data_IF_758550426494
#
_entry.id   IF_758550426494
#
_cell.length_a   1.000
_cell.length_b   1.000
_cell.length_c   1.000
_cell.angle_alpha   90.00
_cell.angle_beta   90.00
_cell.angle_gamma   90.00
#
_symmetry.space_group_name_H-M   'P 1'
#
loop_
_entity.id
_entity.type
_entity.pdbx_description
1 polymer ?
#
# COMPACT_ATOMS: atom_id res chain seq x y z
N UNK A 1 -15.43 6.43 7.39
CA UNK A 1 -14.21 6.95 7.85
C UNK A 1 -13.43 6.28 6.81
N UNK A 2 -13.17 4.79 6.96
CA UNK A 2 -12.32 4.30 6.50
C UNK A 2 -11.71 4.83 4.95
N UNK A 3 -13.00 4.76 3.89
CA UNK A 3 -12.79 4.94 3.08
C UNK A 3 -11.87 6.51 2.80
N UNK A 4 -12.59 7.32 3.82
CA UNK A 4 -12.17 9.12 3.42
C UNK A 4 -10.57 8.67 3.64
N UNK A 5 -10.09 8.37 4.91
CA UNK A 5 -8.98 8.45 5.34
C UNK A 5 -8.02 7.59 4.31
N UNK A 6 -8.37 6.24 3.96
CA UNK A 6 -7.88 5.87 2.60
C UNK A 6 -7.50 6.54 1.55
N UNK A 7 -8.29 7.21 1.00
CA UNK A 7 -8.35 8.37 -0.37
C UNK A 7 -7.64 9.21 0.18
N UNK A 8 -7.75 9.86 1.38
CA UNK A 8 -7.29 11.13 1.94
C UNK A 8 -5.20 10.76 2.03
N UNK A 9 -5.13 9.89 2.43
CA UNK A 9 -4.04 9.31 2.47
C UNK A 9 -3.37 9.17 1.01
N UNK A 10 -3.87 8.45 -0.08
CA UNK A 10 -3.12 8.34 -1.17
C UNK A 10 -3.45 9.60 -1.91
N UNK A 11 -3.52 10.63 -1.83
CA UNK A 11 -4.41 11.77 -2.64
C UNK A 11 -3.57 13.06 -1.82
N UNK A 12 -2.84 12.42 -0.17
CA UNK A 12 -2.36 14.08 0.24
C UNK A 12 -0.65 13.79 -0.01
N UNK A 13 -0.66 12.86 -0.03
CA UNK A 13 1.27 12.30 -0.68
C UNK A 13 1.76 13.03 -2.15
N UNK A 14 0.75 13.22 -2.59
CA UNK A 14 1.15 13.93 -3.68
C UNK A 14 1.43 15.71 -3.81
N UNK A 15 0.85 16.25 -2.39
CA UNK A 15 1.17 17.77 -2.34
C UNK A 15 2.46 17.79 -1.80
N UNK A 16 2.96 17.24 -0.55
CA UNK A 16 3.97 17.13 -0.06
C UNK A 16 5.23 16.92 -1.07
N UNK A 17 5.06 15.74 -2.11
CA UNK A 17 5.70 15.56 -3.26
C UNK A 17 6.14 16.47 -3.84
N UNK A 18 4.72 17.34 -4.46
CA UNK A 18 5.49 18.18 -5.91
C UNK A 18 5.96 19.37 -4.92
N UNK A 19 5.58 20.30 -3.80
CA UNK A 19 6.05 20.99 -3.06
C UNK A 19 7.31 20.91 -2.39
N UNK A 20 7.47 19.71 -1.99
CA UNK A 20 8.40 19.50 -1.11
C UNK A 20 10.02 18.84 -1.83
N UNK A 21 9.28 17.93 -2.92
CA UNK A 21 10.48 16.54 -3.01
C UNK A 21 10.30 15.63 -1.90
N UNK A 22 9.35 15.62 -1.01
CA UNK A 22 9.74 14.66 0.00
C UNK A 22 8.38 13.88 0.04
N UNK A 23 8.50 12.42 -0.94
CA UNK A 23 7.14 11.69 -1.31
C UNK A 23 6.43 11.03 0.27
N UNK A 24 5.34 11.40 0.96
CA UNK A 24 5.12 10.92 1.85
C UNK A 24 4.71 8.95 1.70
N UNK A 25 4.27 8.63 0.62
CA UNK A 25 4.52 7.04 -0.22
C UNK A 25 5.25 6.72 -1.55
N UNK A 26 5.25 5.70 -1.27
CA UNK A 26 6.89 4.97 -2.26
C UNK A 26 6.06 5.42 -3.40
N UNK A 27 4.86 5.64 -3.95
CA UNK A 27 4.04 5.09 -5.00
C UNK A 27 4.46 7.07 -5.77
N UNK A 28 4.20 8.26 -4.47
CA UNK A 28 4.01 9.53 -5.02
C UNK A 28 5.92 9.82 -5.62
N UNK A 29 6.39 8.86 -5.29
CA UNK A 29 8.39 8.92 -6.12
C UNK A 29 8.14 9.51 -7.26
N UNK A 30 7.63 8.74 -8.61
CA UNK A 30 7.49 9.24 -9.61
C UNK A 30 6.91 10.78 -10.06
N UNK A 31 5.95 10.85 -9.20
CA UNK A 31 4.97 12.66 -8.64
C UNK A 31 6.21 13.04 -8.77
N UNK A 32 6.89 12.98 -7.30
CA UNK A 32 7.79 13.44 -7.08
C UNK A 32 9.08 14.11 -8.14
N UNK A 33 9.62 12.88 -8.86
CA UNK A 33 10.21 13.88 -9.59
C UNK A 33 10.33 13.98 -10.73
N UNK A 34 8.83 14.67 -11.39
CA UNK A 34 8.34 15.86 -12.15
C UNK A 34 8.21 16.75 -11.38
N UNK A 35 6.78 16.47 -11.03
CA UNK A 35 5.79 17.24 -10.43
C UNK A 35 6.82 18.49 -9.24
N UNK A 36 8.07 18.14 -8.84
CA UNK A 36 8.90 18.86 -7.70
C UNK A 36 9.15 20.06 -8.74
N UNK A 37 10.43 19.32 -10.21
CA UNK A 37 10.65 19.74 -10.73
C UNK A 37 9.68 21.47 -11.83
N UNK A 38 8.87 20.63 -12.38
CA UNK A 38 7.50 21.85 -12.54
C UNK A 38 7.24 22.91 -11.42
N UNK A 39 7.47 22.10 -10.07
CA UNK A 39 7.25 23.45 -9.33
C UNK A 39 7.85 24.73 -9.15
N UNK A 40 9.62 24.25 -9.39
CA UNK A 40 10.83 24.87 -9.07
C UNK A 40 10.31 26.03 -10.49
N UNK A 41 10.25 25.74 -11.51
CA UNK A 41 9.61 26.42 -12.72
C UNK A 41 8.87 27.36 -12.63
N UNK A 42 7.90 27.45 -11.61
CA UNK A 42 6.70 28.30 -11.31
C UNK A 42 5.40 27.35 -11.81
N UNK A 43 5.29 26.28 -12.30
CA UNK A 43 4.47 25.40 -12.77
C UNK A 43 3.53 24.69 -11.66
N UNK A 44 3.88 25.11 -9.86
CA UNK A 44 3.57 24.27 -9.14
C UNK A 44 1.93 23.71 -9.41
N UNK A 45 1.01 24.94 -9.85
CA UNK A 45 -0.33 24.80 -9.70
C UNK A 45 -0.73 24.30 -10.88
N UNK A 46 -0.12 23.85 -12.12
CA UNK A 46 -0.04 22.77 -13.46
C UNK A 46 -0.28 21.13 -13.01
N UNK A 47 0.51 21.28 -11.83
CA UNK A 47 1.12 20.64 -11.48
C UNK A 47 0.63 19.54 -10.26
N UNK A 48 0.09 20.33 -9.46
CA UNK A 48 -0.87 20.04 -8.13
C UNK A 48 -1.89 19.37 -9.08
N UNK A 49 -2.58 20.43 -10.22
CA UNK A 49 -3.77 20.26 -10.77
C UNK A 49 -4.19 19.17 -11.27
N UNK A 50 -2.82 18.77 -11.93
CA UNK A 50 -2.81 17.46 -13.05
C UNK A 50 -2.63 16.27 -11.94
N UNK A 51 -2.12 16.51 -10.79
CA UNK A 51 -2.40 15.03 -9.70
C UNK A 51 -3.29 14.78 -9.61
N UNK A 52 -4.50 16.21 -8.90
CA UNK A 52 -5.71 15.95 -8.50
C UNK A 52 -6.75 15.52 -9.22
N UNK A 53 -6.71 16.00 -10.37
CA UNK A 53 -7.89 15.69 -11.45
C UNK A 53 -7.27 14.52 -12.43
N UNK A 54 -5.93 13.72 -12.24
CA UNK A 54 -5.73 12.92 -12.55
C UNK A 54 -5.91 11.50 -11.26
N UNK A 55 -5.73 11.63 -10.39
CA UNK A 55 -6.18 10.91 -8.99
C UNK A 55 -7.41 10.60 -9.08
N UNK A 56 -8.56 11.72 -9.61
CA UNK A 56 -10.08 11.68 -9.96
C UNK A 56 -10.25 10.60 -10.83
N UNK A 57 -9.98 10.92 -11.98
CA UNK A 57 -10.23 10.37 -13.21
C UNK A 57 -9.98 8.78 -12.68
N UNK A 58 -8.93 8.23 -12.20
CA UNK A 58 -8.45 7.00 -12.36
C UNK A 58 -9.44 6.37 -11.01
N UNK A 59 -9.46 7.23 -9.83
CA UNK A 59 -9.59 6.56 -8.82
C UNK A 59 -11.22 6.34 -9.40
N UNK A 60 -12.27 7.33 -9.93
CA UNK A 60 -13.34 7.05 -10.60
C UNK A 60 -13.45 6.09 -11.70
N UNK A 61 -13.05 5.76 -12.23
CA UNK A 61 -12.77 4.49 -13.35
C UNK A 61 -12.71 2.99 -12.66
N UNK A 62 -11.45 3.12 -11.61
CA UNK A 62 -11.00 2.23 -11.03
C UNK A 62 -12.05 2.13 -9.64
N UNK A 63 -13.03 2.83 -9.12
CA UNK A 63 -14.02 2.50 -8.07
C UNK A 63 -15.08 2.11 -9.04
N UNK A 64 -15.71 2.78 -10.35
CA UNK A 64 -16.42 2.24 -11.57
C UNK A 64 -15.98 0.48 -11.98
N UNK A 65 -14.79 -0.32 -12.04
CA UNK A 65 -14.67 -1.25 -12.26
C UNK A 65 -14.72 -2.24 -11.20
N UNK A 66 -14.30 -1.22 -9.95
CA UNK A 66 -14.30 -2.13 -8.56
C UNK A 66 -15.82 -2.66 -8.32
N UNK A 67 -16.96 -1.78 -8.45
CA UNK A 67 -18.52 -1.62 -8.18
C UNK A 67 -18.64 -2.54 -9.54
N UNK A 68 -18.56 -2.77 -10.70
CA UNK A 68 -18.99 -3.53 -11.52
C UNK A 68 -18.50 -5.30 -11.38
N UNK A 69 -17.07 -4.92 -11.15
CA UNK A 69 -16.48 -6.44 -11.19
C UNK A 69 -16.61 -6.79 -9.63
N UNK A 70 -17.12 -6.24 -8.76
CA UNK A 70 -17.44 -6.61 -7.12
C UNK A 70 -18.59 -8.03 -6.86
N UNK A 71 -19.15 -7.86 -7.80
CA UNK A 71 -20.16 -9.07 -7.75
C UNK A 71 -19.70 -10.20 -7.99
N UNK A 72 -19.22 -10.45 -9.56
CA UNK A 72 -18.74 -11.68 -10.11
C UNK A 72 -17.19 -11.75 -9.44
N UNK A 73 -16.78 -11.25 -8.68
CA UNK A 73 -15.04 -11.33 -7.76
C UNK A 73 -16.39 -11.97 -6.09
N UNK A 74 -17.53 -11.60 -6.00
CA UNK A 74 -17.66 -12.64 -4.80
C UNK A 74 -17.79 -13.81 -5.07
N UNK A 75 -18.87 -14.11 -6.67
CA UNK A 75 -19.14 -15.72 -6.85
C UNK A 75 -17.99 -16.42 -6.87
N UNK A 76 -16.78 -16.01 -7.31
CA UNK A 76 -15.49 -16.80 -7.26
C UNK A 76 -14.47 -16.74 -6.44
N UNK A 77 -15.14 -16.19 -5.13
CA UNK A 77 -14.38 -16.27 -3.73
C UNK A 77 -14.73 -17.25 -2.84
N UNK A 78 -16.23 -17.09 -3.10
CA UNK A 78 -16.97 -18.75 -2.30
C UNK A 78 -16.61 -19.83 -2.67
N UNK A 79 -16.18 -19.60 -3.62
CA UNK A 79 -15.20 -21.16 -3.98
C UNK A 79 -14.09 -21.48 -3.45
N UNK A 80 -13.25 -20.36 -3.09
CA UNK A 80 -11.92 -20.56 -2.37
C UNK A 80 -11.82 -21.48 -0.68
N UNK A 81 -11.19 -22.45 -1.24
CA UNK A 81 -11.47 -23.57 0.22
C UNK A 81 -9.99 -22.92 1.03
N UNK A 82 -9.87 -23.61 1.52
CA UNK A 82 -8.89 -23.45 2.97
C UNK A 82 -7.51 -23.50 2.26
N UNK A 83 -7.19 -24.42 1.42
CA UNK A 83 -5.94 -24.88 0.53
C UNK A 83 -5.76 -23.76 -0.58
N UNK A 84 -6.66 -23.05 -1.18
CA UNK A 84 -6.83 -22.61 -2.10
C UNK A 84 -5.98 -20.80 -1.02
N UNK A 85 -6.50 -20.79 -0.37
CA UNK A 85 -6.42 -19.10 1.02
C UNK A 85 -4.57 -19.48 1.41
N UNK A 86 -4.10 -21.06 1.30
CA UNK A 86 -2.85 -21.25 1.91
C UNK A 86 -2.01 -20.70 0.28
N UNK A 87 -2.55 -21.12 -0.80
CA UNK A 87 -1.54 -20.70 -2.17
C UNK A 87 -1.86 -19.43 -2.30
N UNK A 88 -2.72 -18.85 -1.78
CA UNK A 88 -3.15 -17.00 -2.30
C UNK A 88 -2.19 -16.48 -1.37
N UNK A 89 -2.09 -17.13 0.17
CA UNK A 89 -1.08 -16.59 0.88
C UNK A 89 0.47 -16.60 0.54
N UNK A 90 1.37 -17.75 0.48
CA UNK A 90 2.03 -18.27 -0.36
C UNK A 90 2.89 -17.12 -1.57
N UNK A 91 1.69 -17.04 -2.17
CA UNK A 91 1.41 -16.37 -3.48
C UNK A 91 1.83 -14.98 -3.15
N UNK A 92 1.32 -14.59 -2.51
CA UNK A 92 1.40 -12.96 -1.62
C UNK A 92 2.50 -12.56 -0.95
N UNK A 93 2.90 -13.51 -0.40
CA UNK A 93 4.08 -13.70 0.49
C UNK A 93 5.28 -13.11 -0.46
N UNK A 94 5.50 -14.22 -1.26
CA UNK A 94 6.73 -14.15 -1.88
C UNK A 94 6.77 -13.47 -3.37
N UNK A 95 5.64 -12.70 -3.86
CA UNK A 95 5.38 -11.71 -4.53
C UNK A 95 5.80 -10.34 -3.92
N UNK A 96 5.48 -10.17 -3.19
CA UNK A 96 5.66 -8.64 -2.23
C UNK A 96 7.14 -8.95 -1.84
N UNK A 97 7.48 -9.94 -1.17
CA UNK A 97 8.73 -10.06 -0.52
C UNK A 97 9.71 -9.94 -1.78
N UNK A 98 9.47 -10.17 -3.07
CA UNK A 98 10.27 -10.27 -4.37
C UNK A 98 10.57 -8.82 -4.98
N UNK A 99 9.39 -8.50 -4.95
CA UNK A 99 8.85 -7.37 -5.75
C UNK A 99 9.13 -6.22 -4.77
N UNK A 100 9.32 -6.23 -3.88
CA UNK A 100 9.39 -4.82 -3.05
C UNK A 100 10.55 -4.77 -2.62
N UNK A 101 11.76 -3.40 -2.53
CA UNK A 101 13.02 -3.21 -1.71
C UNK A 101 13.67 -3.15 -2.89
N UNK A 102 15.38 -3.28 -2.77
CA UNK A 102 16.42 -3.15 -3.80
C UNK A 102 16.85 -4.41 -3.28
N UNK A 103 16.25 -5.60 -2.77
CA UNK A 103 16.63 -6.60 -2.69
C UNK A 103 15.79 -7.87 -1.89
N UNK A 104 15.52 -8.94 -3.12
CA UNK A 104 14.32 -10.18 -2.72
C UNK A 104 14.77 -10.69 -0.99
N UNK A 105 16.01 -10.16 -0.61
CA UNK A 105 16.20 -11.17 0.72
C UNK A 105 16.03 -10.12 1.79
N UNK A 106 15.86 -8.87 1.49
CA UNK A 106 15.60 -7.82 2.45
C UNK A 106 14.01 -7.71 2.47
N UNK A 107 13.39 -8.27 1.52
CA UNK A 107 12.06 -8.99 1.70
C UNK A 107 11.28 -9.81 2.38
N UNK A 108 12.08 -11.16 2.19
CA UNK A 108 11.79 -12.12 3.01
C UNK A 108 12.15 -12.13 4.30
N UNK A 109 13.38 -11.20 4.44
CA UNK A 109 13.58 -10.82 5.68
C UNK A 109 12.87 -9.80 6.94
N UNK A 110 11.49 -9.05 6.20
CA UNK A 110 10.83 -8.21 6.51
C UNK A 110 10.14 -9.00 6.73
N UNK A 111 9.22 -9.95 5.99
CA UNK A 111 8.33 -10.97 5.99
C UNK A 111 8.64 -11.96 7.39
N UNK A 112 9.63 -12.78 7.28
CA UNK A 112 10.06 -13.21 8.47
C UNK A 112 10.22 -12.77 9.92
N UNK A 113 10.13 -11.33 10.10
CA UNK A 113 9.89 -10.74 11.32
C UNK A 113 8.65 -10.52 11.62
N UNK A 114 7.71 -10.13 10.51
CA UNK A 114 6.51 -10.11 10.86
C UNK A 114 5.30 -11.17 10.71
N UNK A 115 5.88 -12.31 10.10
CA UNK A 115 5.28 -13.67 10.79
C UNK A 115 5.76 -14.07 12.26
N UNK A 116 6.87 -13.90 12.66
CA UNK A 116 7.25 -14.33 13.92
C UNK A 116 6.40 -13.29 14.60
N UNK A 117 5.97 -11.92 14.85
CA UNK A 117 5.24 -11.29 15.31
C UNK A 117 3.70 -10.89 15.58
N UNK A 118 3.63 -11.52 13.92
CA UNK A 118 1.91 -12.07 14.20
C UNK A 118 1.59 -13.78 15.00
N UNK A 119 2.60 -14.47 15.28
CA UNK A 119 2.68 -15.47 15.69
C UNK A 119 2.95 -15.91 17.06
N UNK A 120 2.60 -14.58 17.91
CA UNK A 120 3.05 -14.02 19.21
C UNK A 120 1.53 -14.00 19.84
N UNK A 121 1.04 -15.06 20.94
CA UNK A 121 0.02 -14.89 21.78
C UNK A 121 -0.14 -16.38 21.80
N UNK A 122 -2.09 -16.71 21.80
CA UNK A 122 -2.56 -17.71 21.83
C UNK A 122 -2.66 -18.41 20.81
N UNK A 123 -2.26 -19.17 20.27
CA UNK A 123 -2.70 -20.00 19.29
C UNK A 123 -4.29 -20.39 18.83
N UNK A 124 -4.43 -19.77 17.71
CA UNK A 124 -6.22 -19.80 17.38
C UNK A 124 -6.76 -20.95 17.32
N UNK A 125 -6.12 -22.47 16.75
CA UNK A 125 -6.94 -23.39 16.97
C UNK A 125 -6.48 -24.42 18.39
N UNK A 126 -5.61 -24.38 19.21
CA UNK A 126 -5.20 -25.10 20.36
C UNK A 126 -5.30 -24.20 21.73
N UNK A 127 -5.29 -22.85 21.69
CA UNK A 127 -5.33 -22.18 23.13
C UNK A 127 -4.19 -22.25 23.42
N UNK A 128 -3.04 -22.88 23.24
CA UNK A 128 -1.81 -22.92 23.88
C UNK A 128 -0.91 -21.20 23.58
N UNK A 129 -0.58 -20.59 24.69
CA UNK A 129 0.10 -19.46 24.92
C UNK A 129 1.83 -20.39 23.75
N UNK A 130 2.03 -19.28 22.64
CA UNK A 130 3.50 -19.48 22.11
C UNK A 130 4.10 -17.98 22.07
N UNK A 131 5.47 -17.87 22.24
CA UNK A 131 6.62 -16.72 22.12
C UNK A 131 6.23 -15.94 23.15
N UNK A 132 5.47 -15.55 23.84
CA UNK A 132 4.50 -14.90 25.16
C UNK A 132 5.86 -15.28 26.20
N UNK A 133 7.21 -15.78 26.03
CA UNK A 133 8.56 -15.64 27.31
C UNK A 133 8.33 -15.32 28.44
N UNK A 134 6.75 -16.08 28.97
CA UNK A 134 6.12 -15.84 30.26
C UNK A 134 5.80 -14.93 30.43
N UNK A 135 5.15 -13.85 29.88
CA UNK A 135 4.64 -12.69 29.73
C UNK A 135 3.08 -12.63 29.65
N UNK A 136 2.03 -12.73 30.83
CA UNK A 136 0.99 -12.77 30.45
C UNK A 136 -0.22 -11.64 29.56
N UNK A 137 0.71 -10.48 29.52
CA UNK A 137 0.14 -9.83 28.55
C UNK A 137 0.58 -9.94 27.13
N UNK A 138 1.05 -10.76 26.98
CA UNK A 138 2.12 -10.88 25.61
C UNK A 138 0.58 -12.60 24.99
N UNK A 139 -0.23 -12.75 25.62
CA UNK A 139 -1.34 -14.23 25.62
C UNK A 139 -1.99 -13.79 24.85
N UNK A 140 -3.04 -12.62 24.83
CA UNK A 140 -3.20 -11.94 24.12
C UNK A 140 -2.66 -11.59 22.22
N UNK A 141 -1.74 -11.85 22.70
CA UNK A 141 -1.11 -11.32 21.01
C UNK A 141 -0.23 -9.91 21.27
N UNK A 142 0.45 -9.83 20.58
CA UNK A 142 0.52 -8.43 19.48
C UNK A 142 -0.65 -7.86 18.85
N UNK A 143 -0.81 -6.88 19.37
CA UNK A 143 -1.94 -5.87 18.57
C UNK A 143 -1.12 -5.16 17.24
N UNK A 144 -2.30 -5.62 16.34
CA UNK A 144 -1.31 -4.86 15.06
C UNK A 144 -1.56 -3.71 14.63
N UNK A 145 -2.53 -2.72 15.07
CA UNK A 145 -2.57 -1.29 14.62
C UNK A 145 -1.68 -0.81 15.92
N UNK A 146 -1.15 -0.76 16.88
CA UNK A 146 0.05 -0.42 17.51
C UNK A 146 0.80 -0.73 16.59
N UNK A 147 1.70 -2.21 15.84
CA UNK A 147 2.36 -2.26 15.02
C UNK A 147 2.73 -1.34 13.96
N UNK A 148 1.66 -1.18 13.33
CA UNK A 148 1.32 -0.55 11.99
C UNK A 148 1.49 1.06 12.44
N UNK A 149 1.06 1.18 13.46
CA UNK A 149 1.29 2.71 13.97
C UNK A 149 2.31 3.20 14.48
N UNK A 150 3.17 2.01 15.03
CA UNK A 150 4.35 2.40 15.84
C UNK A 150 5.56 2.75 14.50
N UNK A 151 5.59 2.01 13.42
CA UNK A 151 6.48 0.96 12.76
C UNK A 151 6.32 2.37 11.26
N UNK A 152 5.30 3.04 11.20
CA UNK A 152 5.10 4.21 10.43
C UNK A 152 5.15 5.60 10.64
N UNK A 153 4.54 5.87 12.13
CA UNK A 153 4.82 7.12 12.92
C UNK A 153 6.30 6.61 13.35
N UNK A 154 6.31 6.19 14.45
CA UNK A 154 7.67 5.95 15.29
C UNK A 154 9.05 5.91 14.18
N UNK A 155 8.91 4.77 13.88
CA UNK A 155 10.05 4.67 12.61
C UNK A 155 10.27 5.59 11.81
N UNK A 156 9.48 6.55 10.97
CA UNK A 156 9.66 7.20 10.60
C UNK A 156 10.58 9.01 11.15
N UNK A 157 9.51 9.11 12.35
CA UNK A 157 10.03 10.00 13.51
C UNK A 157 11.60 9.92 13.71
N UNK A 158 11.94 8.60 14.05
CA UNK A 158 13.05 8.54 14.47
C UNK A 158 14.19 8.20 13.41
N UNK A 159 13.92 7.92 12.36
CA UNK A 159 14.77 7.68 11.47
C UNK A 159 15.18 9.27 10.45
N UNK A 160 14.22 10.14 10.66
CA UNK A 160 14.44 11.72 10.41
C UNK A 160 15.01 12.87 11.40
N UNK A 161 14.91 11.91 12.72
CA UNK A 161 15.47 12.81 13.95
C UNK A 161 16.95 12.18 13.88
N UNK A 162 17.33 10.76 13.29
CA UNK A 162 19.02 10.63 13.34
C UNK A 162 19.49 11.25 12.46
N UNK A 163 18.87 11.99 11.02
CA UNK A 163 19.43 12.36 9.76
C UNK A 163 20.00 13.50 10.10
N UNK A 164 19.35 14.12 11.13
CA UNK A 164 19.67 16.16 11.81
C UNK A 164 20.69 16.57 10.66
N UNK A 165 19.36 16.34 9.45
CA UNK A 165 19.76 17.69 7.95
C UNK A 165 19.13 18.58 8.56
N UNK A 166 20.83 19.86 8.76
CA UNK A 166 19.74 21.39 8.90
C UNK A 166 19.62 21.62 7.22
N UNK A 167 19.10 21.64 6.02
CA UNK A 167 18.27 21.93 5.30
C UNK A 167 16.93 22.17 5.67
N UNK A 168 16.30 23.24 5.80
CA UNK A 168 14.89 24.04 6.27
C UNK A 168 14.48 22.78 4.88
N UNK A 169 13.57 22.88 4.87
CA UNK A 169 11.91 22.90 3.91
C UNK A 169 11.98 24.05 3.37
N UNK A 170 12.71 23.87 1.99
CA UNK A 170 12.70 25.41 0.77
C UNK A 170 11.48 24.95 0.18
N UNK A 171 10.42 25.29 0.92
CA UNK A 171 8.77 25.92 0.56
C UNK A 171 8.96 26.37 -0.43
N UNK A 172 8.78 25.48 -1.62
CA UNK A 172 8.47 26.51 -2.83
C UNK A 172 7.24 27.27 -2.72
N UNK A 173 7.25 28.47 -3.38
CA UNK A 173 6.34 29.50 -3.18
C UNK A 173 5.21 29.40 -4.07
N UNK A 174 3.88 29.36 -4.15
CA UNK A 174 3.02 29.15 -5.04
C UNK A 174 2.42 30.48 -5.74
N UNK A 175 3.36 30.66 -6.15
CA UNK A 175 2.97 32.12 -7.40
C UNK A 175 1.64 31.58 -8.32
N UNK A 176 0.25 32.45 -8.30
CA UNK A 176 -1.07 32.29 -9.23
C UNK A 176 -1.67 31.04 -8.32
N UNK A 177 -2.80 30.88 -9.37
CA UNK A 177 -3.97 29.95 -9.07
C UNK A 177 -3.25 28.46 -9.19
N UNK A 178 -4.06 27.36 -9.13
CA UNK A 178 -3.67 25.76 -9.06
C UNK A 178 -4.74 25.54 -10.16
N UNK A 179 -4.09 26.15 -11.81
CA UNK A 179 -4.96 25.90 -12.95
C UNK A 179 -3.83 24.91 -14.02
N UNK A 180 -4.52 24.54 -15.34
CA UNK A 180 -3.89 23.62 -16.40
C UNK A 180 -4.39 24.83 -17.04
N UNK A 181 -2.99 24.65 -17.81
CA UNK A 181 -3.62 25.71 -19.47
C UNK A 181 -4.11 24.55 -20.19
N UNK A 182 -4.81 24.97 -21.50
CA UNK A 182 -5.69 23.64 -22.09
C UNK A 182 -4.47 23.10 -23.00
N UNK A 183 -3.36 23.21 -23.14
CA UNK A 183 -2.14 22.97 -23.75
C UNK A 183 -2.30 21.31 -22.57
N UNK A 184 -1.98 21.50 -21.19
CA UNK A 184 -1.95 20.59 -20.20
C UNK A 184 -2.48 19.46 -20.19
N UNK A 185 -4.21 19.58 -20.10
CA UNK A 185 -4.97 18.96 -20.36
C UNK A 185 -5.17 18.00 -21.65
N UNK A 186 -4.87 18.59 -22.61
CA UNK A 186 -4.50 18.02 -23.78
C UNK A 186 -3.63 16.84 -23.99
N UNK A 187 -2.51 17.02 -23.18
CA UNK A 187 -1.61 16.50 -22.74
C UNK A 187 -1.64 14.91 -22.05
N UNK A 188 -2.64 15.59 -20.89
CA UNK A 188 -2.31 14.75 -19.99
C UNK A 188 -3.58 13.92 -19.58
N UNK A 189 -4.82 13.86 -20.84
CA UNK A 189 -5.92 13.03 -20.68
C UNK A 189 -5.18 11.62 -20.67
N UNK A 190 -4.66 11.42 -22.12
CA UNK A 190 -4.05 10.12 -22.56
C UNK A 190 -3.25 9.21 -21.22
N UNK A 191 -2.35 9.95 -20.53
CA UNK A 191 -1.69 9.36 -19.23
C UNK A 191 -2.38 8.94 -18.42
N UNK A 192 -3.31 9.86 -18.45
CA UNK A 192 -4.72 9.42 -17.15
C UNK A 192 -5.13 7.72 -17.09
N UNK A 193 -5.29 8.05 -18.10
CA UNK A 193 -6.20 6.38 -18.87
C UNK A 193 -4.93 5.28 -18.69
N UNK A 194 -4.00 5.96 -19.53
CA UNK A 194 -2.62 4.37 -19.52
C UNK A 194 -2.78 4.14 -17.98
N UNK A 195 -2.04 5.14 -17.47
CA UNK A 195 -1.68 5.33 -15.40
C UNK A 195 -3.01 4.18 -15.36
N UNK A 196 -4.19 4.42 -15.56
CA UNK A 196 -5.65 3.88 -14.85
C UNK A 196 -5.35 2.31 -15.04
N UNK A 197 -4.78 2.36 -16.34
CA UNK A 197 -5.16 0.46 -16.96
C UNK A 197 -3.81 -0.18 -16.57
N UNK A 198 -2.60 0.45 -16.20
CA UNK A 198 -1.36 -0.21 -15.58
C UNK A 198 -1.98 -0.41 -13.74
N UNK A 199 -2.08 0.75 -12.99
CA UNK A 199 -2.61 0.22 -11.81
C UNK A 199 -3.26 -0.19 -10.94
N UNK A 200 -4.83 -0.28 -11.91
CA UNK A 200 -6.07 -0.84 -11.31
C UNK A 200 -5.37 -2.40 -11.11
N UNK A 201 -4.85 -3.02 -13.01
CA UNK A 201 -5.03 -4.70 -12.75
C UNK A 201 -3.61 -5.11 -11.52
N UNK A 202 -2.78 -3.95 -11.20
CA UNK A 202 -1.04 -4.50 -10.74
C UNK A 202 -1.76 -3.92 -9.23
N UNK A 203 -3.13 -3.55 -8.83
CA UNK A 203 -3.41 -3.04 -7.69
C UNK A 203 -4.17 -4.68 -7.23
N UNK A 204 -4.97 -5.11 -7.82
CA UNK A 204 -5.52 -6.76 -7.87
C UNK A 204 -4.76 -7.55 -7.49
N UNK A 205 -3.86 -7.58 -8.25
CA UNK A 205 -2.58 -8.86 -7.91
C UNK A 205 -2.18 -8.43 -6.90
N UNK A 206 -1.36 -9.20 -6.26
CA UNK A 206 -0.86 -9.35 -5.03
C UNK A 206 0.45 -9.06 -5.09
N UNK A 207 1.10 -8.09 -5.91
CA UNK A 207 2.07 -8.11 -6.03
C UNK A 207 3.27 -6.46 -6.06
N UNK A 208 3.19 -6.21 -4.49
CA UNK A 208 3.52 -5.19 -4.28
C UNK A 208 2.96 -3.59 -4.54
N UNK A 209 2.05 -3.20 -3.98
CA UNK A 209 2.10 -1.79 -3.47
C UNK A 209 2.20 -0.96 -5.29
N UNK A 210 2.19 0.21 -4.60
CA UNK A 210 2.51 1.23 -5.65
C UNK A 210 3.07 1.92 -6.42
N UNK A 211 4.18 1.38 -5.79
CA UNK A 211 5.92 1.44 -6.89
C UNK A 211 5.65 1.22 -7.98
N UNK A 212 5.66 -0.20 -8.03
CA UNK A 212 5.99 -0.94 -9.55
C UNK A 212 5.09 -0.53 -10.45
N UNK A 213 3.65 -0.25 -10.52
CA UNK A 213 2.51 0.61 -11.33
C UNK A 213 3.26 1.79 -11.84
N UNK A 214 3.31 2.71 -10.84
CA UNK A 214 3.77 4.37 -10.68
C UNK A 214 5.08 4.32 -11.66
N UNK A 215 6.03 3.33 -11.75
CA UNK A 215 7.31 3.22 -12.33
C UNK A 215 7.31 2.94 -13.72
N UNK A 216 6.10 1.80 -14.19
CA UNK A 216 5.71 0.92 -14.76
C UNK A 216 4.93 2.51 -15.69
N UNK A 217 4.15 2.97 -15.22
CA UNK A 217 3.27 4.38 -15.84
C UNK A 217 4.69 5.25 -16.50
N UNK A 218 5.48 5.54 -15.63
CA UNK A 218 6.17 6.86 -15.76
C UNK A 218 7.21 6.03 -17.12
N UNK A 219 7.47 5.10 -16.97
CA UNK A 219 8.62 4.61 -18.08
C UNK A 219 7.54 4.04 -19.58
N UNK A 220 6.52 4.18 -19.21
CA UNK A 220 5.68 4.24 -20.88
C UNK A 220 5.65 5.23 -21.12
N UNK A 221 4.88 6.38 -19.89
CA UNK A 221 4.89 7.95 -20.77
C UNK A 221 6.12 8.34 -21.33
N UNK A 222 7.29 8.32 -20.98
CA UNK A 222 8.43 8.11 -21.27
C UNK A 222 8.86 8.12 -22.91
N UNK A 223 8.20 6.89 -22.85
CA UNK A 223 8.60 5.78 -24.36
C UNK A 223 7.72 6.64 -25.60
N UNK A 224 6.18 6.89 -24.94
CA UNK A 224 5.09 7.28 -25.87
C UNK A 224 5.03 8.89 -26.03
N UNK A 225 5.69 9.65 -25.26
CA UNK A 225 5.99 10.94 -25.37
C UNK A 225 6.31 11.77 -26.82
N UNK A 226 5.52 12.69 -27.36
CA UNK A 226 6.45 13.40 -28.27
C UNK A 226 7.43 14.39 -27.92
N UNK A 227 7.84 14.46 -26.40
CA UNK A 227 8.75 15.38 -25.67
C UNK A 227 9.55 14.35 -24.76
N UNK A 228 10.69 13.59 -25.02
CA UNK A 228 11.35 12.99 -24.45
C UNK A 228 12.56 13.89 -24.06
N UNK A 229 12.46 14.97 -24.23
CA UNK A 229 13.39 16.45 -23.72
C UNK A 229 12.97 17.04 -22.14
N UNK A 230 11.58 16.70 -22.42
CA UNK A 230 10.73 17.40 -21.06
C UNK A 230 10.77 16.51 -19.67
N UNK A 231 11.28 15.17 -19.52
CA UNK A 231 11.62 14.30 -19.05
C UNK A 231 12.77 14.31 -18.31
N UNK A 232 12.73 14.44 -17.03
CA UNK A 232 13.90 14.75 -16.00
C UNK A 232 13.69 16.29 -15.73
N UNK A 233 13.31 17.19 -16.76
CA UNK A 233 13.30 18.31 -16.63
C UNK A 233 11.51 19.06 -16.14
N UNK A 234 10.60 18.01 -16.22
CA UNK A 234 9.48 18.75 -15.06
C UNK A 234 8.06 18.53 -16.40
N UNK A 235 8.28 16.94 -17.16
CA UNK A 235 7.03 16.70 -18.03
C UNK A 235 5.86 16.38 -17.34
N UNK A 236 4.70 17.07 -18.18
CA UNK A 236 3.22 16.59 -17.55
C UNK A 236 2.98 15.43 -17.42
N UNK A 237 3.57 14.79 -18.31
CA UNK A 237 3.12 13.54 -19.11
C UNK A 237 3.51 12.75 -17.33
N UNK A 238 4.80 12.77 -16.86
CA UNK A 238 5.58 12.06 -16.29
C UNK A 238 4.87 12.40 -14.88
N UNK A 239 3.99 13.09 -14.67
CA UNK A 239 2.90 13.25 -13.11
C UNK A 239 1.53 12.57 -13.49
N UNK A 240 0.78 13.31 -14.76
CA UNK A 240 0.05 12.55 -14.98
C UNK A 240 -0.51 10.97 -15.00
N UNK A 241 0.85 10.33 -15.60
CA UNK A 241 0.63 8.92 -15.52
C UNK A 241 0.39 8.33 -14.67
N UNK A 242 1.63 8.44 -13.54
CA UNK A 242 2.17 7.88 -12.50
C UNK A 242 1.08 8.20 -11.43
N UNK A 243 0.67 9.77 -11.01
CA UNK A 243 -0.54 9.68 -10.34
C UNK A 243 -1.57 8.66 -10.36
N UNK A 244 -2.41 8.69 -11.90
CA UNK A 244 -3.42 8.01 -12.07
C UNK A 244 -3.25 6.69 -11.73
N UNK A 245 -1.86 6.24 -11.81
CA UNK A 245 -1.10 4.59 -11.55
C UNK A 245 -1.51 4.17 -10.09
N UNK A 246 -0.89 5.43 -9.66
CA UNK A 246 -1.20 4.82 -8.42
C UNK A 246 -2.65 5.25 -7.42
N UNK A 247 -3.53 5.80 -8.13
CA UNK A 247 -4.78 6.27 -7.43
C UNK A 247 -5.72 4.89 -7.85
N UNK A 248 -5.89 4.46 -8.80
CA UNK A 248 -5.74 3.16 -10.33
C UNK A 248 -5.43 1.94 -9.37
N UNK A 249 -4.50 1.72 -8.65
CA UNK A 249 -3.28 0.74 -7.88
C UNK A 249 -4.92 0.34 -6.60
N UNK A 250 -4.35 2.17 -5.70
CA UNK A 250 -5.30 1.91 -4.54
C UNK A 250 -6.61 1.34 -4.59
N UNK A 251 -7.55 1.86 -5.56
CA UNK A 251 -8.86 1.06 -5.86
C UNK A 251 -8.56 -0.48 -6.34
N UNK A 252 -7.83 -0.69 -6.43
CA UNK A 252 -7.60 -2.06 -7.10
C UNK A 252 -7.25 -3.06 -6.04
N UNK A 253 -6.26 -2.52 -4.98
CA UNK A 253 -5.55 -3.09 -4.18
C UNK A 253 -7.23 -3.55 -3.18
N UNK A 254 -8.05 -2.54 -3.21
CA UNK A 254 -9.41 -2.96 -2.10
C UNK A 254 -9.61 -4.00 -2.77
N UNK A 255 -10.06 -4.52 -4.14
CA UNK A 255 -10.69 -5.85 -4.70
C UNK A 255 -10.39 -7.30 -3.99
N UNK A 256 -9.21 -7.83 -3.82
CA UNK A 256 -9.05 -8.55 -3.58
C UNK A 256 -8.84 -8.33 -2.03
N UNK A 257 -8.87 -7.21 -1.47
CA UNK A 257 -8.72 -7.64 0.16
C UNK A 257 -10.33 -7.74 0.59
N UNK A 258 -10.85 -6.85 -0.24
CA UNK A 258 -12.74 -6.86 0.49
C UNK A 258 -13.23 -8.55 -0.67
N UNK A 259 -12.67 -8.73 -1.37
CA UNK A 259 -13.34 -10.28 -1.80
C UNK A 259 -12.55 -11.88 -0.92
N UNK A 260 -11.25 -11.72 -0.61
CA UNK A 260 -10.69 -12.29 -0.18
C UNK A 260 -9.94 -12.12 1.23
N UNK A 261 -9.87 -11.19 2.00
CA UNK A 261 -9.55 -10.69 2.99
C UNK A 261 -7.56 -10.48 2.93
N UNK A 262 -7.26 -10.33 1.87
CA UNK A 262 -6.35 -10.56 1.44
C UNK A 262 -5.56 -8.56 1.13
N UNK A 263 -4.81 -7.99 1.72
CA UNK A 263 -4.47 -6.70 1.52
C UNK A 263 -3.14 -6.74 0.10
N UNK A 264 -3.01 -6.16 -0.50
CA UNK A 264 -2.39 -6.09 -1.50
C UNK A 264 -0.77 -4.76 -1.29
N UNK A 265 -1.39 -3.75 -0.55
CA UNK A 265 -0.31 -2.84 -0.07
C UNK A 265 -0.45 -2.71 1.32
N UNK A 266 0.22 -1.73 2.24
CA UNK A 266 0.40 -1.50 4.11
C UNK A 266 -0.85 -1.14 4.31
N UNK A 267 -1.16 0.26 3.07
CA UNK A 267 -2.82 1.05 3.34
C UNK A 267 -3.96 0.34 3.32
N UNK A 268 -4.06 -0.89 2.47
CA UNK A 268 -5.24 -2.02 2.73
C UNK A 268 -4.88 -3.08 3.99
N UNK A 269 -3.84 -3.31 4.26
CA UNK A 269 -3.35 -3.68 4.99
C UNK A 269 -4.34 -3.37 6.46
N UNK A 270 -3.59 -1.66 6.58
CA UNK A 270 -4.63 -0.62 7.92
C UNK A 270 -5.64 -1.23 7.71
N UNK A 271 -6.57 -1.12 6.05
CA UNK A 271 -8.19 -0.99 6.51
C UNK A 271 -8.37 -2.15 6.75
N UNK A 272 -7.87 -3.39 6.41
CA UNK A 272 -8.18 -4.92 7.26
C UNK A 272 -8.25 -4.95 8.43
N UNK A 273 -6.99 -4.63 9.24
CA UNK A 273 -7.46 -4.20 10.80
C UNK A 273 -8.65 -3.37 11.81
N UNK A 274 -8.75 -2.21 10.74
CA UNK A 274 -9.74 -1.61 10.87
C UNK A 274 -11.29 -2.14 11.02
N UNK A 275 -11.00 -2.84 9.66
CA UNK A 275 -12.72 -4.05 9.62
C UNK A 275 -12.71 -5.02 10.74
N UNK A 276 -11.56 -5.65 11.27
CA UNK A 276 -11.32 -6.75 12.46
C UNK A 276 -11.85 -5.98 13.44
N UNK A 277 -11.29 -4.87 13.81
CA UNK A 277 -11.47 -3.66 14.95
C UNK A 277 -13.04 -3.60 14.90
N UNK A 278 -13.72 -3.49 14.02
CA UNK A 278 -15.24 -3.53 13.78
C UNK A 278 -16.28 -4.91 13.92
N UNK A 279 -15.31 -6.13 13.89
CA UNK A 279 -16.06 -7.26 13.82
C UNK A 279 -16.43 -7.83 12.08
N UNK A 280 -16.06 -6.56 11.33
CA UNK A 280 -16.14 -7.01 10.17
C UNK A 280 -15.52 -7.84 9.62
N UNK A 281 -15.50 -8.65 8.79
CA UNK A 281 -14.50 -10.11 8.45
C UNK A 281 -14.56 -10.05 6.42
N UNK A 282 -13.45 -9.23 6.36
CA UNK A 282 -13.46 -9.14 4.67
C UNK A 282 -13.45 -11.11 4.07
N UNK A 283 -13.77 -10.79 3.03
CA UNK A 283 -14.04 -11.85 2.45
C UNK A 283 -14.81 -12.54 1.78
N UNK A 284 -15.22 -13.90 1.00
CA UNK A 284 -16.09 -13.89 0.22
C UNK A 284 -17.22 -14.25 0.71
N UNK A 285 -17.82 -13.94 2.15
CA UNK A 285 -19.07 -14.17 3.06
C UNK A 285 -19.14 -12.53 3.31
N UNK A 286 -18.35 -11.90 3.17
CA UNK A 286 -18.92 -10.29 3.65
C UNK A 286 -20.09 -9.85 2.26
N UNK A 287 -20.05 -10.20 1.26
CA UNK A 287 -20.78 -9.97 0.31
C UNK A 287 -22.55 -10.62 0.95
N UNK A 288 -22.12 -11.75 1.06
CA UNK A 288 -23.45 -12.06 1.72
C UNK A 288 -24.01 -11.77 3.08
N UNK A 289 -22.98 -11.26 4.18
CA UNK A 289 -23.64 -10.74 5.25
C UNK A 289 -23.87 -9.51 5.96
N UNK A 290 -22.48 -8.39 4.86
CA UNK A 290 -22.31 -6.86 4.88
C UNK A 290 -22.67 -6.52 3.71
N UNK A 291 -23.07 -6.85 2.85
CA UNK A 291 -23.50 -6.51 1.17
C UNK A 291 -23.73 -4.67 1.45
N UNK A 292 -24.44 -4.37 2.23
CA UNK A 292 -25.13 -3.32 2.32
C UNK A 292 -23.92 -1.95 2.92
N UNK A 293 -23.02 -2.41 3.54
CA UNK A 293 -21.82 -1.93 3.97
C UNK A 293 -21.27 -2.07 3.28
N UNK A 294 -20.90 -3.24 2.14
CA UNK A 294 -20.34 -3.20 0.93
C UNK A 294 -20.28 -1.95 -0.22
N UNK A 295 -21.74 -2.24 -0.41
CA UNK A 295 -22.04 -1.03 -1.39
C UNK A 295 -21.68 0.51 -1.01
N UNK A 296 -22.36 0.47 0.22
CA UNK A 296 -22.15 1.79 1.02
C UNK A 296 -20.74 2.44 0.64
N UNK A 297 -19.48 1.52 0.82
CA UNK A 297 -18.05 1.35 1.51
C UNK A 297 -17.95 1.88 -0.33
N UNK A 298 -18.24 1.12 -1.61
CA UNK A 298 -18.09 1.31 -2.71
C UNK A 298 -18.53 2.88 -3.64
N UNK A 299 -19.99 2.89 -2.60
CA UNK A 299 -20.61 4.17 -2.53
C UNK A 299 -19.60 5.59 -2.27
N UNK A 300 -19.55 5.20 -1.36
CA UNK A 300 -18.53 6.46 -0.60
C UNK A 300 -16.84 6.80 -1.00
N UNK A 301 -16.74 5.75 -1.89
CA UNK A 301 -15.41 5.68 -2.93
C UNK A 301 -15.40 6.92 -3.96
N UNK A 302 -16.71 6.84 -4.58
CA UNK A 302 -17.09 8.05 -5.44
C UNK A 302 -17.62 9.15 -4.77
N UNK A 303 -17.73 8.97 -3.68
CA UNK A 303 -17.84 10.69 -3.04
C UNK A 303 -17.04 11.35 -2.05
N UNK A 304 -16.40 10.34 -2.31
CA UNK A 304 -14.77 10.91 -1.34
C UNK A 304 -14.21 11.47 -2.05
N UNK A 305 -13.74 10.55 -3.54
CA UNK A 305 -12.91 10.79 -4.69
C UNK A 305 -13.16 12.66 -5.46
N UNK A 306 -14.76 12.79 -5.74
CA UNK A 306 -15.21 13.71 -5.71
C UNK A 306 -15.10 14.85 -4.72
N UNK A 307 -15.20 14.71 -3.47
CA UNK A 307 -14.87 15.56 -2.24
C UNK A 307 -13.78 15.93 -2.13
N UNK A 308 -12.71 14.86 -2.51
CA UNK A 308 -11.06 14.81 -2.56
C UNK A 308 -10.62 16.52 -3.73
N UNK A 309 -11.27 16.12 -5.08
CA UNK A 309 -10.99 16.86 -6.16
C UNK A 309 -11.24 18.18 -5.86
N UNK A 310 -13.29 18.55 -5.40
CA UNK A 310 -13.71 20.04 -4.48
C UNK A 310 -12.59 20.25 -3.72
N UNK A 311 -11.97 19.48 -2.72
CA UNK A 311 -11.61 20.31 -1.40
C UNK A 311 -9.92 21.13 -1.63
N UNK A 312 -9.15 19.24 -2.18
CA UNK A 312 -7.60 19.41 -2.44
C UNK A 312 -7.56 20.21 -3.18
N UNK A 313 -7.83 21.10 -4.34
CA UNK A 313 -7.97 21.96 -5.64
C UNK A 313 -7.68 23.55 -4.70
N UNK A 314 -8.84 23.93 -3.67
CA UNK A 314 -9.06 25.24 -2.99
C UNK A 314 -8.17 25.31 -2.02
N UNK A 315 -8.30 24.01 -1.27
CA UNK A 315 -7.11 24.21 0.43
C UNK A 315 -5.48 23.88 -0.03
N UNK A 316 -5.23 24.33 -1.27
CA UNK A 316 -3.83 24.19 -1.29
C UNK A 316 -3.17 24.87 -0.37
N UNK A 317 -3.40 26.05 -0.86
CA UNK A 317 -2.70 27.27 0.22
C UNK A 317 -2.94 26.59 1.44
N UNK A 318 -3.94 26.20 2.28
CA UNK A 318 -4.01 25.45 3.83
C UNK A 318 -2.72 24.78 3.88
N UNK A 319 -2.73 23.89 2.99
CA UNK A 319 -2.23 22.45 2.95
C UNK A 319 -0.72 23.01 3.10
N UNK A 320 0.06 23.67 1.99
CA UNK A 320 0.75 24.63 1.86
C UNK A 320 1.33 25.41 3.61
N UNK A 321 0.26 25.95 4.20
CA UNK A 321 0.69 26.66 5.34
C UNK A 321 0.89 25.49 6.66
N UNK A 322 0.70 24.38 6.52
CA UNK A 322 0.88 23.23 7.28
C UNK A 322 2.30 23.00 7.09
N UNK A 323 2.80 22.94 6.00
CA UNK A 323 4.39 22.25 5.49
C UNK A 323 4.75 23.81 6.45
N UNK A 324 4.82 24.96 6.83
CA UNK A 324 4.96 26.00 7.66
C UNK A 324 5.38 25.06 8.74
N UNK A 325 5.16 24.28 9.46
CA UNK A 325 5.02 23.85 10.94
C UNK A 325 6.50 23.11 11.15
N UNK A 326 7.17 23.88 12.30
CA UNK A 326 8.63 23.60 12.52
C UNK A 326 8.70 22.00 13.01
N UNK A 327 9.64 21.34 11.93
CA UNK A 327 9.39 19.56 11.70
C UNK A 327 9.27 19.33 13.57
N UNK A 328 10.34 19.99 14.54
CA UNK A 328 10.21 19.09 15.98
C UNK A 328 8.50 19.13 16.51
N UNK A 329 7.86 20.10 16.55
CA UNK A 329 6.46 20.17 16.59
C UNK A 329 5.42 19.21 15.96
N UNK A 330 5.93 19.04 14.80
CA UNK A 330 5.00 17.63 13.75
C UNK A 330 5.18 16.66 13.99
N UNK A 331 6.36 16.26 14.46
CA UNK A 331 6.40 14.76 14.50
C UNK A 331 6.27 14.70 16.14
N UNK A 332 6.55 15.81 17.05
CA UNK A 332 6.81 15.66 18.82
C UNK A 332 4.66 15.34 19.09
N UNK A 333 4.02 16.03 17.96
CA UNK A 333 2.37 15.71 17.82
C UNK A 333 1.83 13.96 16.88
N UNK A 334 2.99 13.67 15.48
CA UNK A 334 2.28 12.76 15.53
C UNK A 334 2.83 11.43 16.35
N UNK A 335 4.30 11.60 16.99
CA UNK A 335 4.69 10.57 18.17
C UNK A 335 3.67 10.71 19.57
N UNK A 336 3.32 11.59 19.72
CA UNK A 336 2.16 11.24 20.85
C UNK A 336 1.13 10.87 20.97
N UNK A 337 0.40 11.70 19.15
CA UNK A 337 -0.85 10.92 19.21
C UNK A 337 -1.05 8.98 19.02
N UNK A 338 0.69 8.77 18.15
CA UNK A 338 1.04 7.12 18.13
C UNK A 338 0.90 6.72 19.03
N UNK A 339 1.33 7.11 20.18
CA UNK A 339 1.56 6.30 21.68
C UNK A 339 0.51 6.70 22.21
N UNK A 340 -0.51 7.36 22.31
CA UNK A 340 -1.78 7.46 22.65
C UNK A 340 -2.70 6.82 21.65
N UNK A 341 -2.55 6.42 20.59
CA UNK A 341 -3.55 5.62 19.45
C UNK A 341 -3.22 4.40 20.21
N UNK A 342 -2.18 4.13 20.14
CA UNK A 342 -1.45 2.46 20.74
C UNK A 342 -2.22 2.28 22.24
N UNK A 343 -2.21 3.42 23.28
CA UNK A 343 -2.76 2.90 24.77
C UNK A 343 -4.61 2.91 24.52
N UNK A 344 -4.82 4.04 23.82
CA UNK A 344 -6.31 3.60 23.84
C UNK A 344 -7.41 2.59 23.35
N UNK A 345 -6.78 2.00 22.94
CA UNK A 345 -7.34 0.61 22.29
C UNK A 345 -7.58 -0.57 23.54
N UNK A 346 -6.91 -0.94 23.91
CA UNK A 346 -6.41 -1.49 25.14
C UNK A 346 -6.34 -1.49 26.81
N UNK A 347 -6.27 -0.23 26.40
CA UNK A 347 -6.17 0.17 28.00
C UNK A 347 -4.28 0.22 28.80
N UNK A 348 -3.56 -0.26 27.35
CA UNK A 348 -2.66 -1.28 28.15
C UNK A 348 -1.30 -0.47 28.02
N UNK A 349 -0.74 -0.72 29.10
CA UNK A 349 0.90 -0.32 28.74
C UNK A 349 1.59 -1.31 28.25
N UNK A 350 1.54 -2.20 28.14
CA UNK A 350 2.31 -3.20 27.56
C UNK A 350 2.14 -3.29 26.02
N UNK A 351 0.92 -2.62 25.03
CA UNK A 351 0.58 -2.23 23.64
C UNK A 351 1.63 -0.95 23.49
N UNK A 352 2.28 0.14 24.55
CA UNK A 352 2.84 1.34 24.43
C UNK A 352 4.06 0.91 24.81
N UNK A 353 4.43 -0.34 25.44
CA UNK A 353 6.12 -0.49 25.52
C UNK A 353 6.48 -1.62 23.69
N UNK A 354 5.58 -2.34 23.41
CA UNK A 354 5.47 -2.62 22.37
C UNK A 354 5.80 -1.71 20.90
N UNK A 355 4.33 -0.61 20.73
CA UNK A 355 4.85 0.30 20.20
C UNK A 355 6.29 0.69 20.10
N UNK A 356 6.87 1.41 21.37
CA UNK A 356 8.17 1.81 21.05
C UNK A 356 9.30 0.74 20.90
N UNK A 357 9.55 -0.33 21.09
CA UNK A 357 10.12 -1.31 20.63
C UNK A 357 9.96 -1.68 18.69
N UNK A 358 8.73 -1.54 18.47
CA UNK A 358 8.62 -1.54 17.37
C UNK A 358 9.08 -0.45 16.03
N UNK A 359 8.70 0.69 17.16
CA UNK A 359 9.18 2.29 16.29
C UNK A 359 11.00 2.00 16.66
N UNK A 360 11.28 1.53 17.33
CA UNK A 360 12.79 1.60 17.08
C UNK A 360 13.15 0.35 16.02
N UNK A 361 12.72 -0.78 15.70
CA UNK A 361 12.53 -1.89 14.65
C UNK A 361 12.41 -1.20 13.09
N UNK A 362 10.96 -0.43 12.97
CA UNK A 362 10.84 0.42 11.96
C UNK A 362 11.84 1.65 11.76
N UNK A 363 12.66 2.19 12.71
CA UNK A 363 13.50 2.89 12.53
C UNK A 363 14.61 2.23 11.56
N UNK A 364 15.38 1.01 12.21
CA UNK A 364 16.18 0.23 11.95
C UNK A 364 15.88 -0.07 10.00
N UNK A 365 14.63 -0.69 10.09
CA UNK A 365 14.22 -0.83 8.45
C UNK A 365 14.23 0.29 7.92
N UNK A 366 14.20 1.58 8.32
CA UNK A 366 14.27 2.37 7.32
C UNK A 366 15.68 2.87 6.98
N UNK A 367 16.31 2.88 7.99
CA UNK A 367 17.90 2.95 8.25
C UNK A 367 18.73 2.05 6.98
N UNK A 368 18.41 0.58 6.89
CA UNK A 368 18.62 -0.53 5.78
C UNK A 368 18.12 -0.38 4.70
N UNK A 369 17.10 0.02 4.77
CA UNK A 369 16.33 -0.17 3.39
C UNK A 369 15.21 -1.37 2.75
N UNK A 370 14.80 -1.60 4.59
CA UNK A 370 14.43 -2.83 4.43
C UNK A 370 12.76 -2.87 4.43
N UNK A 371 11.94 -3.13 3.03
CA UNK A 371 10.74 -2.49 2.87
C UNK A 371 9.74 -3.18 4.01
N UNK A 372 9.10 -2.32 4.65
CA UNK A 372 8.18 -2.21 5.62
C UNK A 372 6.82 -3.02 5.44
N UNK A 373 6.31 -2.79 3.62
CA UNK A 373 5.00 -3.78 3.77
C UNK A 373 5.17 -5.56 3.50
N UNK A 374 6.28 -6.21 3.47
CA UNK A 374 5.74 -7.66 3.59
C UNK A 374 6.00 -7.80 5.38
N UNK A 375 6.72 -6.89 6.07
CA UNK A 375 6.62 -7.32 7.31
C UNK A 375 5.05 -7.43 8.09
N UNK A 376 4.41 -6.07 7.46
CA UNK A 376 2.99 -6.12 7.82
C UNK A 376 1.90 -7.17 7.11
N UNK A 377 2.59 -7.70 6.24
CA UNK A 377 1.50 -9.06 5.54
C UNK A 377 2.32 -10.43 6.30
N UNK A 378 3.10 -10.48 6.82
CA UNK A 378 3.71 -11.64 7.41
C UNK A 378 2.97 -11.48 8.91
N UNK A 379 2.85 -9.98 9.83
CA UNK A 379 2.26 -9.77 10.52
C UNK A 379 0.50 -10.33 10.58
N UNK A 380 0.00 -9.68 9.57
CA UNK A 380 -1.34 -10.07 9.69
C UNK A 380 -1.75 -11.38 9.22
N UNK A 381 -1.08 -11.77 8.27
CA UNK A 381 -1.33 -12.89 7.29
C UNK A 381 -0.89 -14.27 7.51
N UNK A 382 -0.03 -14.09 8.81
CA UNK A 382 1.13 -15.38 8.85
C UNK A 382 0.65 -16.04 10.45
N UNK A 383 -0.46 -15.63 10.98
CA UNK A 383 -1.48 -16.68 11.78
C UNK A 383 -2.87 -17.12 10.74
N UNK A 384 -3.45 -16.50 9.89
CA UNK A 384 -4.15 -16.79 8.80
C UNK A 384 -3.43 -17.93 8.36
N UNK A 385 -2.24 -17.92 7.65
CA UNK A 385 -1.93 -18.74 6.69
C UNK A 385 -1.90 -20.32 8.00
N UNK A 386 -1.31 -19.92 8.74
CA UNK A 386 -1.63 -21.13 9.82
C UNK A 386 -2.49 -21.82 9.94
N UNK A 387 -3.86 -21.05 9.97
CA UNK A 387 -4.95 -21.46 10.42
C UNK A 387 -5.36 -22.05 9.25
N UNK A 388 -5.72 -21.67 8.28
CA UNK A 388 -6.14 -22.35 7.19
C UNK A 388 -5.05 -23.33 6.94
N UNK A 389 -4.05 -23.71 7.00
CA UNK A 389 -2.74 -24.56 6.55
C UNK A 389 -3.20 -25.79 7.46
N UNK A 390 -3.20 -25.46 8.84
CA UNK A 390 -3.99 -26.72 9.64
C UNK A 390 -5.19 -26.94 9.14
N UNK A 391 -6.25 -26.10 8.80
CA UNK A 391 -7.58 -26.35 8.86
C UNK A 391 -7.57 -27.21 7.42
N UNK A 392 -6.83 -27.20 6.11
CA UNK A 392 -6.52 -28.08 5.20
C UNK A 392 -6.48 -29.05 5.60
N UNK A 393 -5.52 -29.22 6.61
CA UNK A 393 -5.01 -30.86 6.91
C UNK A 393 -6.42 -31.80 7.47
N UNK A 394 -6.65 -30.92 8.40
CA UNK A 394 -7.75 -31.84 9.36
C UNK A 394 -8.16 -31.63 8.41
N UNK A 395 -9.57 -31.34 7.35
CA UNK A 395 -10.56 -31.82 6.53
C UNK A 395 -9.98 -32.86 5.58
N UNK A 396 -8.49 -32.85 5.11
CA UNK A 396 -7.66 -33.97 4.15
C UNK A 396 -7.48 -35.36 5.31
N UNK A 397 -7.83 -35.02 6.79
CA UNK A 397 -7.64 -36.22 7.42
C UNK A 397 -5.71 -36.22 7.35
N UNK A 398 -4.70 -35.36 7.11
CA UNK A 398 -3.11 -35.49 6.95
C UNK A 398 -3.00 -35.67 6.05
N UNK A 399 -4.16 -35.35 4.65
CA UNK A 399 -3.51 -35.78 3.59
C UNK A 399 -2.35 -34.30 2.71
N UNK A 400 -1.52 -34.17 2.53
CA UNK A 400 -0.89 -33.09 2.52
C UNK A 400 -1.16 -32.57 0.56
N UNK A 401 -1.59 -34.09 -0.23
CA UNK A 401 -1.95 -33.64 -1.77
C UNK A 401 -2.69 -32.68 -1.84
N UNK A 402 -4.05 -32.36 -0.71
CA UNK A 402 -5.02 -31.35 -0.77
C UNK A 402 -4.76 -29.95 -0.76
N UNK A 403 -3.40 -30.04 -0.87
CA UNK A 403 -3.16 -28.18 -0.80
C UNK A 403 -2.97 -28.04 -2.40
N UNK A 404 -2.72 -28.90 -2.96
CA UNK A 404 -2.25 -28.72 -4.59
C UNK A 404 -3.80 -29.35 -5.26
N UNK A 405 -4.51 -29.73 -4.80
CA UNK A 405 -5.51 -30.86 -5.43
C UNK A 405 -6.46 -29.95 -6.13
N UNK A 406 -6.60 -28.97 -5.48
CA UNK A 406 -7.86 -27.56 -6.34
C UNK A 406 -7.15 -27.16 -7.89
N UNK A 407 -8.38 -26.60 -8.74
CA UNK A 407 -7.99 -26.50 -10.23
C UNK A 407 -7.10 -25.02 -9.40
N UNK A 408 -7.45 -24.19 -9.00
CA UNK A 408 -6.93 -22.64 -8.39
C UNK A 408 -6.02 -22.80 -7.66
N UNK A 409 -5.69 -23.83 -6.73
CA UNK A 409 -4.38 -23.49 -6.22
C UNK A 409 -3.02 -24.46 -7.40
N UNK A 410 -3.29 -25.18 -8.19
CA UNK A 410 -2.61 -25.30 -9.15
C UNK A 410 -1.96 -24.27 -9.87
N UNK A 411 -3.22 -23.63 -10.50
CA UNK A 411 -3.00 -22.41 -10.87
C UNK A 411 -2.42 -21.38 -10.69
N UNK A 412 -2.65 -20.71 -8.84
CA UNK A 412 -1.43 -20.36 -8.06
C UNK A 412 -0.42 -21.24 -7.96
N UNK A 413 0.10 -22.13 -7.71
CA UNK A 413 1.39 -22.32 -7.73
C UNK A 413 2.33 -22.54 -9.20
N UNK A 414 1.33 -22.64 -10.22
CA UNK A 414 2.25 -22.46 -10.78
C UNK A 414 2.96 -20.88 -11.18
N UNK A 415 1.76 -19.91 -10.91
CA UNK A 415 2.20 -18.65 -10.70
C UNK A 415 3.54 -18.44 -9.97
N UNK A 416 3.12 -19.10 -9.04
CA UNK A 416 4.65 -18.83 -7.69
C UNK A 416 5.61 -19.17 -8.35
N UNK A 417 5.64 -20.65 -8.69
CA UNK A 417 6.79 -21.01 -9.81
C UNK A 417 7.18 -20.10 -10.86
N UNK A 418 6.63 -19.55 -11.65
CA UNK A 418 6.93 -18.53 -12.87
C UNK A 418 7.43 -17.23 -12.30
N UNK A 419 7.16 -16.71 -10.81
CA UNK A 419 7.83 -15.49 -10.07
C UNK A 419 8.98 -15.85 -8.90
N UNK A 420 9.61 -17.07 -9.46
CA UNK A 420 10.38 -17.36 -8.38
C UNK A 420 11.63 -17.74 -9.41
N UNK A 421 11.45 -18.55 -10.45
CA UNK A 421 11.87 -18.96 -11.25
C UNK A 421 12.40 -18.40 -12.61
N UNK A 422 11.12 -17.60 -13.08
CA UNK A 422 11.15 -16.86 -14.28
C UNK A 422 12.01 -15.53 -13.91
N UNK A 423 12.64 -14.69 -13.37
CA UNK A 423 13.76 -13.95 -13.44
C UNK A 423 15.31 -15.05 -13.30
N UNK A 424 15.33 -15.71 -12.30
CA UNK A 424 16.48 -16.92 -12.79
C UNK A 424 16.47 -16.97 -14.03
N UNK A 425 15.96 -17.90 -14.45
CA UNK A 425 15.77 -18.40 -15.82
C UNK A 425 16.01 -16.91 -16.85
N UNK A 426 15.43 -15.94 -17.02
CA UNK A 426 15.53 -14.44 -17.73
C UNK A 426 17.32 -14.22 -17.59
N UNK A 427 17.59 -13.98 -15.91
CA UNK A 427 19.34 -13.77 -15.83
C UNK A 427 19.86 -14.48 -16.09
N UNK A 428 19.74 -15.95 -16.34
CA UNK A 428 20.65 -17.42 -17.33
C UNK A 428 21.07 -16.59 -18.89
N UNK A 429 19.89 -16.53 -18.93
CA UNK A 429 19.68 -16.38 -20.65
C UNK A 429 20.65 -14.94 -20.84
N UNK A 430 20.06 -14.27 -20.10
CA UNK A 430 21.25 -12.65 -20.52
C UNK A 430 22.78 -12.97 -20.25
N UNK A 431 23.04 -13.55 -19.34
CA UNK A 431 24.36 -14.40 -18.99
C UNK A 431 24.95 -14.87 -19.87
N UNK A 432 24.35 -16.22 -20.46
CA UNK A 432 24.80 -16.81 -21.76
C UNK A 432 24.46 -15.57 -23.33
N UNK A 433 23.41 -15.25 -23.58
CA UNK A 433 23.84 -14.40 -24.30
C UNK A 433 24.86 -13.10 -24.28
N UNK A 434 25.23 -12.88 -23.28
CA UNK A 434 26.52 -11.33 -23.16
C UNK A 434 27.95 -12.61 -23.51
N UNK A 435 27.90 -13.93 -23.02
CA UNK A 435 28.88 -14.70 -23.47
C UNK A 435 29.19 -15.39 -24.54
N UNK A 436 28.19 -15.11 -25.54
CA UNK A 436 28.71 -15.59 -27.01
C UNK A 436 28.65 -14.71 -27.75
#
# INVERSE_FOLDING_TARGET
MFAAIYYGAMYGGSTTSILLNTPGESGSVMTALEGNKMARQGRAGAALATAAIGSFIAGTIATAILAFTAPSIADLAIKVGAADYVALMLLAFTTVSSLLGSSQIRGFIALSVGLVLGLVGADLQSGLARLTFGNMSAVEGIETVPVIVAIFALGEALYIASRFKKVGWNILPMKGKALMTRDDVKRSWKPWLRGTAIGFPLGVIPAGGSEVPTFLSYAVEKNLTKHPEEFGHGAIEGVAGPEAANNANAAGALVPLLALGLPTSATAAVILVAFQTYQIQPGPTLFLTDGALVWTLIASLFIGNTLLLILNLPLVRLWVQLLKVPRPYLFAGIVTFALLGSYALNTSTFDVQVAIAIGIVGFLFRRYGMPITPLILGLILGPNLELQFRRALQISAGDYGTLVASPLSKVIYLALLIVIIGPLVWNFKKKLAIKK
#
